data_IF_670364508321
#
_entry.id   IF_670364508321
#
_cell.length_a   1.000
_cell.length_b   1.000
_cell.length_c   1.000
_cell.angle_alpha   90.00
_cell.angle_beta   90.00
_cell.angle_gamma   90.00
#
_symmetry.space_group_name_H-M   'P 1'
#
loop_
_entity.id
_entity.type
_entity.pdbx_description
1 polymer ?
#
# COMPACT_ATOMS: atom_id res chain seq x y z
N UNK A 1 -7.60 3.10 32.42
CA UNK A 1 -7.09 1.87 31.92
C UNK A 1 -8.16 1.36 30.86
N UNK A 2 -9.11 0.85 30.89
CA UNK A 2 -9.75 0.41 29.64
C UNK A 2 -10.06 1.38 28.48
N UNK A 3 -10.42 2.37 28.87
CA UNK A 3 -10.82 3.26 27.82
C UNK A 3 -9.96 3.46 26.82
N UNK A 4 -8.48 3.79 27.31
CA UNK A 4 -7.09 4.24 26.32
C UNK A 4 -7.08 2.80 26.10
N UNK A 5 -7.00 1.54 26.17
CA UNK A 5 -6.54 0.38 25.65
C UNK A 5 -7.77 0.14 24.29
N UNK A 6 -8.68 0.48 24.78
CA UNK A 6 -9.96 0.54 23.58
C UNK A 6 -9.86 0.94 22.29
N UNK A 7 -9.23 2.53 22.99
CA UNK A 7 -9.15 3.67 21.91
C UNK A 7 -7.78 3.14 21.29
N UNK A 8 -7.03 2.77 21.75
CA UNK A 8 -5.62 2.45 21.03
C UNK A 8 -6.38 1.07 20.38
N UNK A 9 -6.72 -0.01 20.29
CA UNK A 9 -7.40 -0.79 19.58
C UNK A 9 -8.26 -0.62 18.08
N UNK A 10 -8.78 0.53 18.44
CA UNK A 10 -9.70 1.20 17.49
C UNK A 10 -8.76 1.65 17.05
N UNK A 11 -7.79 2.75 17.12
CA UNK A 11 -6.94 3.27 16.37
C UNK A 11 -6.09 2.22 15.37
N UNK A 12 -5.45 1.13 16.14
CA UNK A 12 -4.63 0.07 15.23
C UNK A 12 -5.58 -0.26 14.32
N UNK A 13 -7.19 -0.30 14.55
CA UNK A 13 -8.04 -1.03 13.65
C UNK A 13 -7.89 -0.36 12.02
N UNK A 14 -7.57 0.96 12.36
CA UNK A 14 -8.02 2.00 11.40
C UNK A 14 -6.57 2.15 10.27
N UNK A 15 -5.49 1.69 10.73
CA UNK A 15 -4.17 1.46 10.26
C UNK A 15 -4.34 -0.20 9.49
N UNK A 16 -5.24 -0.91 9.76
CA UNK A 16 -5.18 -2.06 9.35
C UNK A 16 -6.08 -2.29 8.46
N UNK A 17 -7.21 -1.47 8.47
CA UNK A 17 -8.31 -0.92 7.18
C UNK A 17 -7.55 -0.20 5.96
N UNK A 18 -6.30 0.81 6.37
CA UNK A 18 -6.14 1.49 5.29
C UNK A 18 -5.16 0.49 5.09
N UNK A 19 -4.61 -0.62 5.27
CA UNK A 19 -3.48 -1.16 4.16
C UNK A 19 -4.42 -2.63 3.83
N UNK A 20 -5.46 -2.87 4.59
CA UNK A 20 -6.04 -3.70 3.51
C UNK A 20 -6.60 -3.38 1.92
N UNK A 21 -7.36 -1.55 2.22
CA UNK A 21 -7.44 -1.19 0.95
C UNK A 21 -6.09 -0.77 0.17
N UNK A 22 -5.16 -0.47 0.65
CA UNK A 22 -3.95 -0.33 -0.33
C UNK A 22 -3.62 -1.33 -0.84
N UNK A 23 -3.78 -2.86 -0.05
CA UNK A 23 -3.14 -4.11 -1.10
C UNK A 23 -4.41 -4.64 -2.04
N UNK A 24 -5.48 -3.93 -1.39
CA UNK A 24 -6.37 -4.58 -2.43
C UNK A 24 -7.11 -3.98 -3.60
N UNK A 25 -7.02 -2.60 -3.82
CA UNK A 25 -7.56 -1.41 -4.50
C UNK A 25 -6.41 -1.24 -4.93
N UNK A 26 -5.10 -0.77 -4.44
CA UNK A 26 -4.16 -0.07 -5.35
C UNK A 26 -2.72 -1.35 -5.80
N UNK A 27 -2.35 -3.10 -5.09
CA UNK A 27 -1.55 -3.74 -5.32
C UNK A 27 -1.67 -5.34 -5.47
N UNK A 28 -3.71 -4.71 -6.11
CA UNK A 28 -4.44 -6.12 -6.14
C UNK A 28 -4.11 -6.90 -6.14
N UNK A 29 -4.56 -7.75 -4.75
CA UNK A 29 -4.32 -8.39 -3.70
C UNK A 29 -5.76 -8.72 -3.57
N UNK A 30 -5.97 -9.80 -3.64
CA UNK A 30 -7.57 -10.35 -3.07
C UNK A 30 -7.85 -10.36 -2.19
N UNK A 31 -9.02 -9.65 -0.92
CA UNK A 31 -9.22 -10.19 0.15
C UNK A 31 -8.92 -11.59 0.81
N UNK A 32 -9.09 -12.89 -0.06
CA UNK A 32 -8.72 -14.01 0.38
C UNK A 32 -7.25 -14.61 0.49
N UNK A 33 -6.06 -13.31 -0.07
CA UNK A 33 -4.68 -13.19 0.43
C UNK A 33 -4.37 -12.78 1.61
N UNK A 34 -5.22 -11.91 2.20
CA UNK A 34 -4.95 -11.06 2.93
C UNK A 34 -5.18 -12.15 4.38
N UNK A 35 -4.22 -12.41 5.15
CA UNK A 35 -4.48 -13.35 6.46
C UNK A 35 -4.08 -12.34 7.79
N UNK A 36 -5.59 -12.14 8.75
CA UNK A 36 -5.37 -11.64 9.63
C UNK A 36 -4.74 -12.17 11.08
N UNK A 37 -3.93 -11.85 11.81
CA UNK A 37 -3.75 -12.43 13.27
C UNK A 37 -3.10 -13.57 13.01
N UNK A 38 -2.13 -14.13 11.99
CA UNK A 38 -1.76 -15.69 11.63
C UNK A 38 -0.38 -15.58 12.62
N UNK A 39 -0.15 -16.45 13.75
CA UNK A 39 0.55 -16.95 14.42
C UNK A 39 1.40 -15.69 14.70
N UNK A 40 1.13 -14.34 15.42
CA UNK A 40 1.39 -12.99 16.26
C UNK A 40 1.85 -12.15 15.27
N UNK A 41 1.46 -12.28 14.03
CA UNK A 41 1.61 -11.44 12.88
C UNK A 41 0.00 -10.70 12.88
N UNK A 42 0.25 -9.06 12.68
CA UNK A 42 -0.69 -8.39 12.18
C UNK A 42 -1.60 -8.92 10.97
N UNK A 43 -0.94 -9.00 9.88
CA UNK A 43 -1.19 -9.49 8.61
C UNK A 43 -0.06 -10.21 7.62
N UNK A 44 -0.53 -10.90 7.02
CA UNK A 44 0.07 -11.80 6.14
C UNK A 44 -0.76 -12.18 4.55
N UNK A 45 0.36 -11.86 3.67
CA UNK A 45 -0.20 -11.99 2.75
C UNK A 45 0.31 -13.15 2.06
N UNK A 46 -0.28 -13.83 1.45
CA UNK A 46 -0.44 -15.22 1.01
C UNK A 46 -0.70 -15.18 0.17
N UNK A 47 0.17 -15.30 -1.83
CA UNK A 47 -0.71 -15.72 -2.47
C UNK A 47 -0.29 -17.39 -3.01
N UNK A 48 -1.26 -17.34 -3.60
CA UNK A 48 -1.20 -19.17 -4.30
C UNK A 48 -0.57 -20.28 -3.19
N UNK A 49 -1.21 -20.32 -1.76
CA UNK A 49 -0.57 -20.81 -0.94
C UNK A 49 1.18 -20.38 -0.31
N UNK A 50 1.71 -19.63 -1.17
CA UNK A 50 3.24 -19.03 -0.40
C UNK A 50 2.82 -17.55 0.00
N UNK A 51 3.28 -17.61 1.42
CA UNK A 51 3.58 -16.14 2.30
C UNK A 51 4.20 -15.48 1.71
N UNK A 52 4.23 -14.26 1.29
CA UNK A 52 4.76 -13.49 0.40
C UNK A 52 5.25 -12.48 1.08
N UNK A 53 4.81 -11.64 2.06
CA UNK A 53 4.73 -10.83 3.13
C UNK A 53 4.04 -10.88 4.21
N UNK A 54 4.83 -10.44 5.35
CA UNK A 54 4.09 -10.39 6.44
C UNK A 54 4.22 -9.19 7.19
N UNK A 55 3.22 -8.14 7.42
CA UNK A 55 3.14 -6.77 8.19
C UNK A 55 2.90 -6.95 9.50
N UNK A 56 3.50 -6.59 9.82
CA UNK A 56 3.13 -5.51 11.12
C UNK A 56 2.52 -3.92 11.35
N UNK A 57 1.50 -4.09 11.72
CA UNK A 57 0.38 -2.91 12.34
C UNK A 57 0.92 -2.06 13.75
N UNK A 58 0.91 -0.72 13.10
CA UNK A 58 1.21 0.32 14.61
C UNK A 58 0.33 1.28 14.36
N UNK A 59 0.44 2.14 15.67
CA UNK A 59 -0.90 2.78 15.63
C UNK A 59 -0.71 4.12 14.44
N UNK A 60 -1.44 4.61 14.26
CA UNK A 60 -1.62 5.50 12.97
C UNK A 60 -0.62 6.71 13.77
N UNK A 61 0.39 7.25 13.11
CA UNK A 61 0.97 8.39 13.25
C UNK A 61 1.94 8.09 14.07
N UNK A 62 2.32 6.81 14.66
CA UNK A 62 3.53 6.02 15.66
C UNK A 62 5.11 5.87 15.13
N UNK A 63 5.17 6.20 13.67
CA UNK A 63 5.99 5.64 12.96
C UNK A 63 6.81 6.96 12.77
N UNK A 64 7.63 6.83 12.60
CA UNK A 64 8.85 8.18 12.74
C UNK A 64 9.38 7.61 10.70
N UNK A 65 9.58 8.58 9.79
CA UNK A 65 9.87 8.77 8.67
C UNK A 65 11.68 8.75 8.75
N UNK A 66 12.17 7.99 9.74
CA UNK A 66 13.47 7.72 9.80
C UNK A 66 14.01 6.27 10.13
N UNK A 67 15.63 5.94 9.15
CA UNK A 67 15.62 4.87 9.04
C UNK A 67 16.14 4.04 10.48
N UNK A 68 16.80 4.82 11.12
CA UNK A 68 16.84 3.92 12.34
C UNK A 68 15.78 3.46 13.16
N UNK A 69 14.59 4.56 13.08
CA UNK A 69 12.86 4.02 13.76
C UNK A 69 12.09 3.20 13.10
N UNK A 70 12.63 2.76 11.75
CA UNK A 70 11.69 2.10 11.00
C UNK A 70 12.41 0.70 10.84
N UNK A 71 13.93 0.43 11.12
CA UNK A 71 14.40 -0.76 11.34
C UNK A 71 14.34 -1.63 12.45
N UNK A 72 14.20 -0.81 13.99
CA UNK A 72 13.59 -0.93 14.80
C UNK A 72 12.37 -1.44 14.95
N UNK A 73 11.41 -0.39 14.14
CA UNK A 73 10.18 -1.17 13.99
C UNK A 73 9.76 -2.53 12.96
N UNK A 74 10.78 -2.94 12.32
CA UNK A 74 10.28 -3.73 11.93
C UNK A 74 10.97 -5.62 12.52
N UNK A 75 11.88 -4.65 13.69
CA UNK A 75 11.90 -6.03 14.95
C UNK A 75 11.34 -6.90 15.42
N UNK A 76 10.11 -6.79 15.39
CA UNK A 76 9.12 -7.25 16.02
C UNK A 76 8.43 -8.11 14.51
N UNK A 77 8.42 -7.48 13.27
CA UNK A 77 7.92 -8.17 12.13
C UNK A 77 8.99 -9.72 11.68
N UNK A 78 10.72 -9.31 12.51
CA UNK A 78 11.32 -9.79 11.88
C UNK A 78 11.15 -11.61 12.49
N UNK A 79 11.01 -11.33 13.74
CA UNK A 79 11.01 -12.36 14.84
C UNK A 79 10.13 -13.36 14.10
N UNK A 80 8.59 -12.90 13.82
CA UNK A 80 7.83 -13.90 13.13
C UNK A 80 8.26 -13.99 11.63
N UNK A 81 8.92 -13.47 10.99
CA UNK A 81 9.07 -14.20 9.60
C UNK A 81 10.21 -15.18 9.94
N UNK A 82 10.86 -14.87 10.64
CA UNK A 82 11.65 -16.45 11.00
C UNK A 82 10.93 -17.80 11.24
N UNK A 83 10.09 -17.83 12.31
CA UNK A 83 9.11 -18.50 12.71
C UNK A 83 8.05 -18.97 11.36
N UNK A 84 7.69 -18.38 10.50
CA UNK A 84 6.27 -18.64 9.48
C UNK A 84 7.62 -18.56 7.93
N UNK A 85 8.93 -18.76 8.18
CA UNK A 85 9.48 -18.43 6.74
C UNK A 85 8.94 -17.89 5.74
N UNK A 86 8.90 -16.77 6.17
CA UNK A 86 8.88 -15.35 5.17
C UNK A 86 9.87 -14.62 4.88
N UNK A 87 9.85 -14.40 3.74
CA UNK A 87 11.13 -13.66 3.44
C UNK A 87 11.21 -11.75 3.44
N UNK A 88 10.45 -11.56 3.39
CA UNK A 88 10.01 -10.37 3.18
C UNK A 88 8.70 -9.60 4.03
N UNK A 89 9.20 -8.87 4.51
CA UNK A 89 8.49 -7.80 6.02
C UNK A 89 8.22 -6.52 5.54
N UNK A 90 7.50 -6.31 6.12
CA UNK A 90 6.83 -4.72 6.40
C UNK A 90 6.68 -3.98 7.87
N UNK A 91 6.09 -3.22 8.15
CA UNK A 91 5.87 -2.25 9.18
C UNK A 91 5.11 -0.89 8.57
N UNK A 92 3.57 -0.67 9.26
CA UNK A 92 3.14 0.39 8.77
C UNK A 92 2.00 0.75 10.15
N UNK A 93 1.57 2.40 10.02
CA UNK A 93 0.81 2.64 10.79
C UNK A 93 -0.28 3.22 10.08
N UNK A 94 -0.32 2.87 8.61
CA UNK A 94 -1.53 3.52 7.91
C UNK A 94 -0.82 4.57 7.13
N UNK A 95 -0.36 5.66 7.51
CA UNK A 95 0.21 6.50 6.84
C UNK A 95 2.04 6.67 6.13
N UNK A 96 2.76 5.36 7.18
CA UNK A 96 4.32 5.29 6.68
C UNK A 96 4.13 3.94 6.40
N UNK A 97 4.63 3.26 4.81
CA UNK A 97 4.88 1.77 4.84
C UNK A 97 6.05 1.98 4.74
N UNK A 98 6.57 0.64 5.05
CA UNK A 98 8.23 0.39 4.97
C UNK A 98 8.64 -0.63 5.35
N UNK A 99 9.12 -1.71 4.01
CA UNK A 99 9.10 -2.86 3.80
C UNK A 99 10.51 -2.85 3.30
N UNK A 100 11.22 -4.58 3.61
CA UNK A 100 12.80 -5.03 3.68
C UNK A 100 12.87 -6.68 3.30
N UNK A 101 13.83 -7.24 2.26
CA UNK A 101 13.76 -8.25 2.81
C UNK A 101 14.74 -8.95 3.90
N UNK A 102 14.60 -10.05 4.17
CA UNK A 102 15.54 -10.75 5.04
C UNK A 102 16.63 -11.74 4.12
N UNK A 103 18.01 -10.86 4.29
CA UNK A 103 18.96 -11.54 3.32
C UNK A 103 19.96 -12.00 4.38
N UNK A 104 20.51 -12.69 4.42
CA UNK A 104 21.61 -12.93 5.38
C UNK A 104 21.27 -13.24 7.22
N UNK A 105 19.87 -12.61 7.25
CA UNK A 105 19.75 -12.65 8.54
C UNK A 105 19.51 -11.12 9.04
N UNK A 106 19.71 -10.50 7.92
CA UNK A 106 19.89 -9.21 7.75
C UNK A 106 18.91 -8.25 7.32
N UNK A 107 18.56 -6.83 6.94
CA UNK A 107 17.28 -6.43 6.63
C UNK A 107 18.08 -5.82 5.53
N UNK A 108 17.48 -5.71 4.07
CA UNK A 108 17.61 -5.12 3.14
C UNK A 108 15.98 -4.27 3.00
N UNK A 109 16.63 -2.86 2.99
CA UNK A 109 15.49 -2.20 2.05
C UNK A 109 15.02 -2.47 0.92
N UNK A 110 13.86 -2.56 0.66
CA UNK A 110 13.01 -2.51 -0.39
C UNK A 110 12.07 -1.52 -1.21
N UNK A 111 11.11 -0.97 0.29
CA UNK A 111 9.94 0.59 -0.26
C UNK A 111 10.38 0.83 1.07
N UNK A 112 9.89 2.11 0.67
CA UNK A 112 9.26 3.21 1.97
C UNK A 112 8.40 4.22 1.29
N UNK A 113 7.31 4.45 1.99
CA UNK A 113 6.36 5.00 1.19
C UNK A 113 5.41 5.89 2.60
N UNK A 114 4.99 7.38 1.93
CA UNK A 114 4.07 7.71 2.35
C UNK A 114 2.53 7.57 1.79
N UNK A 115 1.61 6.56 2.54
CA UNK A 115 0.21 6.46 1.99
C UNK A 115 -0.73 7.68 1.96
N UNK A 116 -0.72 8.77 2.92
CA UNK A 116 -1.20 10.01 3.05
C UNK A 116 -0.93 11.28 2.04
N UNK A 117 0.16 11.38 0.84
CA UNK A 117 0.62 12.05 -0.02
C UNK A 117 -0.78 11.85 -0.56
N UNK A 118 -0.62 13.53 -1.04
CA UNK A 118 -2.30 13.33 -2.10
C UNK A 118 -1.87 13.22 -3.28
N UNK A 119 -0.53 12.90 -4.23
CA UNK A 119 -0.06 11.69 -5.29
C UNK A 119 0.29 10.46 -5.11
N UNK A 120 -0.12 9.96 -5.85
CA UNK A 120 0.11 8.57 -5.78
C UNK A 120 2.19 8.34 -5.94
N UNK A 121 2.68 7.41 -5.10
CA UNK A 121 3.84 7.34 -4.87
C UNK A 121 4.23 5.89 -5.85
N UNK A 122 4.88 6.37 -6.81
CA UNK A 122 5.36 5.21 -7.93
C UNK A 122 6.12 3.92 -7.27
N UNK A 123 6.56 4.33 -6.26
CA UNK A 123 7.19 3.04 -5.25
C UNK A 123 6.27 2.15 -5.00
N UNK A 124 5.11 2.16 -5.11
CA UNK A 124 4.35 0.94 -4.44
C UNK A 124 3.96 0.71 -5.70
N UNK A 125 4.07 0.78 -6.56
CA UNK A 125 4.42 -0.26 -7.74
C UNK A 125 5.07 -1.42 -7.62
N UNK A 126 6.57 -0.89 -6.96
CA UNK A 126 7.59 -2.56 -6.54
C UNK A 126 6.59 -3.17 -5.67
N UNK A 127 5.93 -3.05 -4.86
CA UNK A 127 4.92 -3.83 -4.29
C UNK A 127 3.99 -4.84 -4.50
N UNK A 128 4.37 -5.54 -4.69
CA UNK A 128 2.93 -6.64 -5.83
C UNK A 128 2.33 -7.93 -5.28
N UNK A 129 1.70 -8.95 -5.37
CA UNK A 129 1.00 -9.58 -5.16
C UNK A 129 1.95 -11.29 -5.09
N UNK A 130 3.34 -10.72 -6.07
CA UNK A 130 4.22 -11.57 -5.97
C UNK A 130 6.00 -11.67 -5.05
N UNK A 131 5.37 -10.58 -4.49
CA UNK A 131 6.73 -9.53 -3.54
C UNK A 131 7.30 -8.47 -4.04
N UNK A 132 8.67 -8.01 -3.61
CA UNK A 132 8.97 -6.32 -3.54
C UNK A 132 9.97 -6.58 -4.83
N UNK A 133 10.25 -5.92 -6.35
CA UNK A 133 10.42 -6.17 -7.26
C UNK A 133 11.63 -4.38 -7.10
N UNK A 134 11.31 -3.98 -6.25
CA UNK A 134 12.61 -2.92 -6.44
C UNK A 134 13.81 -3.40 -6.77
N UNK A 135 15.01 -3.03 -6.72
CA UNK A 135 16.16 -3.26 -6.98
C UNK A 135 16.89 -2.95 -5.65
N UNK A 136 18.16 -3.42 -4.77
CA UNK A 136 18.12 -3.16 -3.57
C UNK A 136 18.87 -1.67 -3.43
N UNK A 137 19.41 -1.12 -4.64
CA UNK A 137 19.58 0.65 -4.61
C UNK A 137 19.63 0.97 -3.17
N UNK A 138 20.47 2.01 -2.90
CA UNK A 138 20.28 2.47 -1.87
C UNK A 138 19.49 3.12 -2.07
N UNK A 139 17.84 3.19 -1.79
CA UNK A 139 17.31 5.27 -2.29
C UNK A 139 18.19 5.83 -1.87
N UNK A 140 18.76 6.38 -3.36
CA UNK A 140 19.83 7.31 -3.15
C UNK A 140 19.38 8.53 -2.08
N UNK A 141 20.80 9.21 -1.56
CA UNK A 141 20.80 10.25 -0.50
C UNK A 141 20.29 11.36 -0.12
N UNK A 142 18.94 11.58 -1.29
CA UNK A 142 18.10 12.85 -1.91
C UNK A 142 16.81 12.20 -1.20
N UNK A 143 15.97 11.27 -0.67
CA UNK A 143 14.88 11.05 0.15
C UNK A 143 15.28 11.74 1.77
N UNK A 144 15.50 13.16 1.29
CA UNK A 144 15.20 13.37 3.01
C UNK A 144 14.34 13.25 3.75
N UNK A 145 14.40 12.41 4.41
CA UNK A 145 13.68 11.56 5.14
C UNK A 145 12.92 12.60 6.42
N UNK A 146 13.44 14.02 6.65
CA UNK A 146 13.27 14.98 7.38
C UNK A 146 12.54 16.02 7.30
N UNK A 147 12.31 16.31 5.54
CA UNK A 147 12.05 17.26 4.79
C UNK A 147 10.62 17.15 4.39
N UNK A 148 9.64 18.11 4.72
CA UNK A 148 8.16 18.24 4.16
C UNK A 148 8.70 18.44 2.69
N UNK A 149 7.38 17.49 2.04
CA UNK A 149 7.50 17.29 0.83
C UNK A 149 7.67 19.00 -0.19
N UNK A 150 8.56 18.94 -0.96
CA UNK A 150 8.98 20.38 -1.99
C UNK A 150 8.19 20.37 -3.32
N UNK A 151 6.94 19.29 -3.62
CA UNK A 151 6.90 19.36 -5.02
C UNK A 151 5.26 19.22 -5.44
N UNK A 152 4.87 19.95 -4.28
CA UNK A 152 3.43 20.80 -4.84
C UNK A 152 3.33 21.80 -5.99
N UNK A 153 4.17 21.37 -6.94
CA UNK A 153 4.69 22.57 -7.72
C UNK A 153 5.25 22.00 -9.27
N UNK A 154 4.71 21.02 -10.42
CA UNK A 154 5.03 21.00 -11.11
C UNK A 154 5.73 21.35 -12.25
N UNK A 155 6.80 20.58 -13.11
CA UNK A 155 7.45 20.58 -14.47
C UNK A 155 7.23 19.29 -15.05
N UNK A 156 7.10 19.68 -16.64
CA UNK A 156 6.93 18.32 -17.44
C UNK A 156 8.76 17.72 -17.49
N UNK A 157 8.83 16.60 -16.87
CA UNK A 157 9.97 15.59 -17.53
C UNK A 157 9.97 15.19 -18.79
N UNK A 158 10.87 15.77 -19.97
CA UNK A 158 10.50 15.36 -21.02
C UNK A 158 12.01 14.21 -21.05
N UNK A 159 11.08 12.80 -21.40
CA UNK A 159 11.94 11.85 -21.39
C UNK A 159 11.62 11.05 -23.19
N UNK A 160 13.06 10.40 -23.43
CA UNK A 160 13.41 10.56 -24.80
C UNK A 160 13.03 8.29 -24.54
N UNK A 161 12.71 8.18 -25.84
CA UNK A 161 12.18 6.96 -26.50
C UNK A 161 13.37 6.15 -26.76
N UNK A 162 12.86 4.81 -26.07
CA UNK A 162 14.33 3.42 -26.25
C UNK A 162 13.43 2.65 -26.31
N UNK A 163 13.42 1.01 -26.99
CA UNK A 163 12.47 0.08 -26.84
C UNK A 163 12.14 -0.80 -25.50
N UNK A 164 11.40 -0.19 -24.78
CA UNK A 164 11.16 -1.37 -23.26
C UNK A 164 10.96 -2.16 -22.94
N UNK A 165 10.86 -2.90 -21.92
CA UNK A 165 10.13 -4.70 -21.86
C UNK A 165 8.61 -4.03 -21.62
N UNK A 166 7.79 -5.29 -22.03
CA UNK A 166 6.16 -4.83 -22.74
C UNK A 166 5.77 -5.34 -21.33
N UNK A 167 4.67 -5.44 -20.30
CA UNK A 167 4.03 -6.19 -19.23
C UNK A 167 3.20 -7.35 -19.57
N UNK A 168 3.09 -8.48 -19.47
CA UNK A 168 3.02 -9.48 -19.92
C UNK A 168 1.61 -9.75 -20.34
N UNK A 169 0.36 -8.89 -19.77
CA UNK A 169 -0.97 -9.33 -19.84
C UNK A 169 -1.31 -8.18 -20.58
N UNK A 170 -0.92 -6.78 -20.62
CA UNK A 170 -1.58 -5.32 -21.27
C UNK A 170 -0.54 -5.20 -21.99
N UNK A 171 0.31 -5.65 -22.77
CA UNK A 171 1.16 -5.80 -24.10
C UNK A 171 1.81 -3.72 -24.19
N UNK A 172 1.78 -3.48 -23.09
CA UNK A 172 2.03 -2.15 -23.12
C UNK A 172 3.61 -2.01 -22.58
N UNK A 173 4.57 -0.66 -23.32
CA UNK A 173 6.11 -0.31 -22.53
C UNK A 173 6.24 -0.32 -20.93
N UNK A 174 6.59 -1.12 -20.74
CA UNK A 174 6.87 -1.06 -19.23
C UNK A 174 7.91 -0.03 -18.60
N UNK A 175 6.81 1.57 -19.53
CA UNK A 175 7.70 2.91 -19.27
C UNK A 175 6.39 3.65 -18.72
N UNK A 176 6.62 4.56 -17.47
CA UNK A 176 5.37 5.03 -16.25
C UNK A 176 4.27 4.95 -17.14
N UNK A 177 3.14 4.50 -17.11
CA UNK A 177 1.54 4.76 -17.38
C UNK A 177 0.91 5.29 -16.07
N UNK A 178 1.20 6.30 -15.17
CA UNK A 178 0.06 6.98 -14.43
C UNK A 178 -0.96 7.54 -15.80
N UNK A 179 -1.65 7.08 -16.51
CA UNK A 179 -3.51 7.44 -16.58
C UNK A 179 -4.46 6.47 -16.67
N UNK A 180 -5.28 6.48 -15.59
CA UNK A 180 -6.42 5.94 -15.65
C UNK A 180 -7.41 7.24 -15.44
N UNK A 181 -7.82 8.34 -16.12
CA UNK A 181 -8.59 9.22 -15.53
C UNK A 181 -9.86 8.81 -14.64
N UNK A 182 -10.28 8.72 -13.47
CA UNK A 182 -11.56 8.69 -13.02
C UNK A 182 -12.47 9.06 -14.22
N UNK A 183 -12.93 8.50 -14.41
CA UNK A 183 -14.07 8.44 -15.18
C UNK A 183 -15.65 9.28 -13.99
N UNK A 184 -15.41 10.68 -14.90
CA UNK A 184 -16.37 11.40 -14.40
C UNK A 184 -17.70 10.24 -14.59
N UNK A 185 -18.52 9.48 -13.43
CA UNK A 185 -19.76 9.10 -13.53
C UNK A 185 -20.74 10.60 -13.63
N UNK A 186 -21.50 10.17 -14.61
CA UNK A 186 -22.30 11.64 -14.37
C UNK A 186 -23.69 11.17 -13.35
N UNK A 187 -23.80 11.97 -12.34
CA UNK A 187 -24.80 11.98 -11.41
C UNK A 187 -26.20 11.65 -12.98
N UNK A 188 -26.32 10.55 -12.38
CA UNK A 188 -27.98 10.57 -12.50
C UNK A 188 -29.01 10.85 -12.14
N UNK A 189 -29.69 11.94 -12.33
CA UNK A 189 -30.54 12.60 -12.18
C UNK A 189 -31.81 12.02 -11.64
N UNK A 190 -32.56 12.41 -10.37
CA UNK A 190 -33.75 11.89 -9.83
C UNK A 190 -34.49 12.00 -10.67
N UNK A 191 -35.19 10.30 -11.28
CA UNK A 191 -36.63 10.29 -11.33
C UNK A 191 -37.57 10.34 -10.37
N UNK A 192 -37.72 11.74 -10.24
CA UNK A 192 -39.13 12.27 -9.26
C UNK A 192 -40.35 11.86 -9.80
N UNK A 193 -41.25 11.07 -9.27
CA UNK A 193 -41.90 10.26 -9.69
C UNK A 193 -43.29 11.24 -9.73
N UNK A 194 -44.44 10.83 -10.53
CA UNK A 194 -45.90 10.83 -10.66
C UNK A 194 -46.49 11.96 -10.36
N UNK A 195 -47.87 12.31 -10.97
CA UNK A 195 -48.51 11.45 -10.29
C UNK A 195 -49.26 10.57 -11.67
N UNK A 196 -50.21 9.92 -11.24
CA UNK A 196 -51.34 9.34 -12.02
C UNK A 196 -52.33 10.20 -12.00
N UNK A 197 -53.30 10.34 -13.31
CA UNK A 197 -54.85 10.71 -13.23
C UNK A 197 -55.47 9.33 -14.43
N UNK A 198 -56.38 9.00 -13.84
CA UNK A 198 -57.20 7.74 -14.30
C UNK A 198 -58.11 8.71 -15.41
N UNK A 199 -58.75 7.92 -16.60
CA UNK A 199 -59.83 8.48 -16.79
C UNK A 199 -60.28 7.20 -17.96
N UNK A 200 -60.98 6.00 -17.45
CA UNK A 200 -61.84 5.48 -18.35
C UNK A 200 -62.79 6.21 -19.09
N UNK A 201 -63.95 5.34 -20.06
CA UNK A 201 -64.97 5.97 -20.43
C UNK A 201 -64.93 6.62 -21.88
N UNK A 202 -65.33 5.38 -23.42
CA UNK A 202 -65.94 4.87 -23.37
C UNK A 202 -65.52 4.28 -24.61
#
# INVERSE_FOLDING_TARGET
>A
MRQQERNGVAAEKVAEDILQDFFTLALDWTIGDLNHQVQYADIVLTSRGIKRLLVEVKRPGSLRFDQPSLDRALAQAHRYADEQRVRSIAVSDGLVFYAADIVNGGLQRRSILRLDAPGHSLDAWWVSVDGIYRDPTPLDAGVDLSAPDPEAGGAPVRISSDDGLLHPKYKIPARCLSTIPLLDVPLVEEFDGVPATGSGAL
#
